data_IF_966494187809
#
_entry.id   IF_966494187809
#
_cell.length_a   1.000
_cell.length_b   1.000
_cell.length_c   1.000
_cell.angle_alpha   90.00
_cell.angle_beta   90.00
_cell.angle_gamma   90.00
#
_symmetry.space_group_name_H-M   'P 1'
#
loop_
_entity.id
_entity.type
_entity.pdbx_description
1 polymer ?
#
# COMPACT_ATOMS: atom_id res chain seq x y z
N UNK A 1 -45.71 -32.43 46.94
CA UNK A 1 -46.66 -31.98 46.59
C UNK A 1 -46.55 -30.43 45.50
N UNK A 2 -46.37 -30.16 44.35
CA UNK A 2 -45.49 -30.01 43.27
C UNK A 2 -45.73 -28.24 42.57
N UNK A 3 -45.08 -28.28 41.79
CA UNK A 3 -44.83 -26.86 41.06
C UNK A 3 -44.00 -25.93 41.55
N UNK A 4 -43.36 -25.01 40.71
CA UNK A 4 -42.94 -24.61 39.18
C UNK A 4 -41.86 -24.14 38.76
N UNK A 5 -41.01 -24.42 37.86
CA UNK A 5 -40.02 -23.73 36.96
C UNK A 5 -40.85 -21.82 36.46
N UNK A 6 -39.60 -21.35 36.91
CA UNK A 6 -39.32 -19.45 36.25
C UNK A 6 -37.91 -19.34 35.83
N UNK A 7 -37.85 -19.86 34.77
CA UNK A 7 -36.62 -19.54 34.38
C UNK A 7 -37.04 -18.10 33.43
N UNK A 8 -35.95 -17.46 34.07
CA UNK A 8 -36.20 -15.53 33.66
C UNK A 8 -34.40 -15.75 33.00
N UNK A 9 -34.00 -16.06 32.06
CA UNK A 9 -32.43 -15.64 31.28
C UNK A 9 -33.08 -14.28 30.72
N UNK A 10 -32.18 -13.47 31.73
CA UNK A 10 -31.93 -12.17 31.22
C UNK A 10 -31.13 -12.13 30.06
N UNK A 11 -31.13 -11.76 28.31
CA UNK A 11 -30.60 -11.79 27.90
C UNK A 11 -29.57 -10.86 27.38
N UNK A 12 -28.08 -11.08 27.87
CA UNK A 12 -27.01 -11.21 27.76
C UNK A 12 -26.86 -10.47 26.33
N UNK A 13 -26.90 -8.90 26.22
CA UNK A 13 -26.68 -8.51 24.69
C UNK A 13 -24.60 -8.52 24.71
N UNK A 14 -24.71 -9.21 24.05
CA UNK A 14 -23.67 -9.18 23.17
C UNK A 14 -23.76 -8.31 22.23
N UNK A 15 -23.27 -7.10 22.69
CA UNK A 15 -22.57 -5.97 22.09
C UNK A 15 -21.24 -6.55 21.13
N UNK A 16 -21.97 -7.33 20.21
CA UNK A 16 -21.06 -7.20 19.19
C UNK A 16 -20.11 -6.27 17.98
N UNK A 17 -19.22 -5.94 18.71
CA UNK A 17 -18.49 -4.46 18.07
C UNK A 17 -17.88 -5.22 16.93
N UNK A 18 -18.71 -4.74 15.85
CA UNK A 18 -18.50 -4.65 14.45
C UNK A 18 -17.53 -4.12 14.18
N UNK A 19 -16.33 -4.37 14.56
CA UNK A 19 -15.26 -3.92 13.60
C UNK A 19 -15.04 -4.26 12.52
N UNK A 20 -15.83 -3.71 11.38
CA UNK A 20 -15.43 -3.72 10.04
C UNK A 20 -14.27 -3.69 10.09
N UNK A 21 -13.68 -4.91 9.00
CA UNK A 21 -12.24 -4.78 8.70
C UNK A 21 -12.05 -4.28 7.94
N UNK A 22 -10.78 -2.95 7.75
CA UNK A 22 -10.22 -2.35 7.24
C UNK A 22 -10.70 -2.87 5.85
N UNK A 23 -11.01 -1.92 4.92
CA UNK A 23 -11.55 -2.27 3.69
C UNK A 23 -10.36 -2.13 3.03
N UNK A 24 -9.51 -3.30 2.04
CA UNK A 24 -8.48 -3.23 1.92
C UNK A 24 -8.92 -2.46 0.14
N UNK A 25 -8.49 -1.15 -0.01
CA UNK A 25 -9.12 -0.82 -1.54
C UNK A 25 -8.54 -1.39 -2.24
N UNK A 26 -8.56 -2.11 -3.02
CA UNK A 26 -7.85 -2.25 -4.47
C UNK A 26 -6.54 -1.22 -5.05
N UNK A 27 -5.49 -1.62 -5.19
CA UNK A 27 -4.28 -0.78 -5.85
C UNK A 27 -5.10 -0.38 -7.60
N UNK A 28 -6.22 0.16 -7.76
CA UNK A 28 -6.58 0.81 -8.65
C UNK A 28 -6.31 2.14 -9.05
N UNK A 29 -5.50 2.39 -10.61
CA UNK A 29 -5.38 3.21 -10.62
C UNK A 29 -7.10 4.52 -11.41
N UNK A 30 -7.81 5.12 -10.67
CA UNK A 30 -8.60 5.56 -10.86
C UNK A 30 -8.91 7.08 -11.03
N UNK A 31 -8.16 7.36 -12.17
CA UNK A 31 -8.36 8.49 -13.66
C UNK A 31 -7.90 9.87 -12.32
N UNK A 32 -6.70 9.93 -12.92
CA UNK A 32 -5.68 11.49 -13.87
C UNK A 32 -4.22 10.63 -14.06
N UNK A 33 -4.13 11.20 -15.48
CA UNK A 33 -2.81 11.12 -15.85
C UNK A 33 -1.77 9.54 -15.71
N UNK A 34 -2.02 8.83 -16.08
CA UNK A 34 -1.00 7.36 -15.86
C UNK A 34 0.39 8.05 -16.52
N UNK A 35 1.16 8.80 -16.33
CA UNK A 35 2.53 8.65 -16.38
C UNK A 35 3.04 7.15 -16.01
N UNK A 36 3.21 6.53 -17.57
CA UNK A 36 3.29 5.43 -17.98
C UNK A 36 4.62 4.82 -16.77
N UNK A 37 4.24 4.09 -15.86
CA UNK A 37 5.39 3.72 -15.14
C UNK A 37 5.22 2.46 -15.52
N UNK A 38 6.47 2.10 -16.78
CA UNK A 38 6.58 1.02 -17.06
C UNK A 38 6.16 -0.27 -16.25
N UNK A 39 5.80 -0.98 -17.13
CA UNK A 39 5.10 -2.10 -15.58
C UNK A 39 6.26 -2.92 -15.06
N UNK A 40 7.63 -3.08 -15.52
CA UNK A 40 8.78 -3.82 -15.33
C UNK A 40 9.99 -2.56 -14.18
N UNK A 41 10.46 -3.92 -13.68
CA UNK A 41 11.47 -3.08 -12.50
C UNK A 41 13.12 -3.49 -12.90
N UNK A 42 13.98 -2.76 -13.44
CA UNK A 42 15.25 -2.95 -13.36
C UNK A 42 15.94 -3.91 -12.70
N UNK A 43 16.93 -4.32 -12.58
CA UNK A 43 18.45 -5.11 -11.85
C UNK A 43 18.71 -3.89 -11.19
N UNK A 44 19.13 -3.81 -10.33
CA UNK A 44 19.93 -2.67 -9.51
C UNK A 44 21.76 -2.52 -10.24
N UNK A 45 22.11 -3.34 -10.68
CA UNK A 45 23.31 -3.14 -11.18
C UNK A 45 23.35 -3.92 -13.26
N UNK A 46 22.58 -4.33 -13.32
CA UNK A 46 22.51 -4.63 -14.91
C UNK A 46 21.47 -4.10 -15.62
N UNK A 47 20.91 -4.71 -17.14
CA UNK A 47 20.54 -4.10 -17.65
C UNK A 47 19.00 -4.90 -17.77
N UNK A 48 19.13 -6.33 -16.95
CA UNK A 48 17.79 -7.09 -16.71
C UNK A 48 16.66 -6.79 -16.44
N UNK A 49 15.46 -6.84 -16.34
CA UNK A 49 14.10 -6.04 -15.84
C UNK A 49 13.35 -6.91 -16.02
N UNK A 50 12.51 -7.71 -14.56
CA UNK A 50 11.46 -8.28 -14.58
C UNK A 50 9.86 -7.24 -14.47
N UNK A 51 8.92 -7.84 -15.01
CA UNK A 51 8.02 -7.26 -14.64
C UNK A 51 7.47 -7.13 -13.15
N UNK A 52 6.44 -6.00 -12.78
CA UNK A 52 6.40 -6.18 -10.96
C UNK A 52 5.63 -7.65 -10.89
N UNK A 53 4.95 -8.31 -11.71
CA UNK A 53 4.06 -9.42 -10.93
C UNK A 53 5.28 -10.55 -10.68
N UNK A 54 6.55 -10.21 -11.45
CA UNK A 54 7.56 -11.04 -11.28
C UNK A 54 8.62 -10.88 -10.13
N UNK A 55 8.22 -9.83 -9.62
CA UNK A 55 9.57 -9.47 -8.29
C UNK A 55 10.25 -10.53 -7.76
N UNK A 56 9.87 -11.71 -7.44
CA UNK A 56 10.82 -12.64 -7.00
C UNK A 56 11.69 -13.32 -7.65
N UNK A 57 11.46 -13.31 -9.26
CA UNK A 57 12.32 -13.59 -10.20
C UNK A 57 13.68 -12.85 -10.07
N UNK A 58 13.15 -11.14 -9.89
CA UNK A 58 14.30 -9.84 -9.85
C UNK A 58 15.07 -10.52 -8.40
N UNK A 59 14.36 -10.37 -7.32
CA UNK A 59 14.71 -10.91 -6.13
C UNK A 59 16.24 -11.98 -6.11
N UNK A 60 15.64 -13.05 -7.00
CA UNK A 60 16.52 -14.17 -7.31
C UNK A 60 17.90 -13.81 -8.21
N UNK A 61 17.49 -13.19 -9.19
CA UNK A 61 18.59 -12.83 -9.78
C UNK A 61 19.71 -12.18 -9.16
N UNK A 62 19.25 -11.20 -8.68
CA UNK A 62 20.07 -10.09 -7.30
C UNK A 62 20.69 -10.97 -6.78
N UNK A 63 20.46 -11.77 -5.93
CA UNK A 63 20.90 -13.01 -5.25
C UNK A 63 21.90 -13.96 -5.79
N UNK A 64 21.80 -14.68 -6.88
CA UNK A 64 22.45 -15.26 -7.47
C UNK A 64 23.58 -14.39 -8.57
N UNK A 65 22.97 -13.34 -9.09
CA UNK A 65 24.20 -13.27 -9.78
C UNK A 65 25.18 -11.90 -9.46
N UNK A 66 24.48 -11.30 -8.09
CA UNK A 66 25.03 -9.87 -7.65
C UNK A 66 25.47 -9.97 -6.49
N UNK A 67 24.64 -11.04 -5.31
CA UNK A 67 25.52 -11.35 -4.40
C UNK A 67 24.62 -10.54 -3.50
N UNK A 68 23.38 -9.74 -3.76
CA UNK A 68 22.53 -8.62 -3.22
C UNK A 68 21.76 -9.08 -2.41
N UNK A 69 21.23 -9.25 -1.42
CA UNK A 69 19.86 -9.84 -0.31
C UNK A 69 19.06 -8.25 0.01
N UNK A 70 17.99 -8.00 -0.41
CA UNK A 70 17.23 -7.45 0.56
C UNK A 70 16.23 -7.71 1.69
N UNK A 71 16.31 -7.22 3.22
CA UNK A 71 15.86 -7.77 4.09
C UNK A 71 14.15 -7.34 3.75
N UNK A 72 13.20 -7.60 4.64
CA UNK A 72 11.75 -7.65 4.42
C UNK A 72 11.32 -6.49 3.13
N UNK A 73 11.34 -6.75 1.89
CA UNK A 73 11.22 -6.06 0.60
C UNK A 73 9.61 -5.85 0.90
N UNK A 74 8.76 -6.98 1.55
CA UNK A 74 7.34 -7.00 1.98
C UNK A 74 6.74 -5.44 2.17
N UNK A 75 7.97 -4.66 3.35
CA UNK A 75 7.51 -3.86 3.78
C UNK A 75 7.91 -2.29 3.15
N UNK A 76 8.76 -2.65 1.62
CA UNK A 76 9.04 -1.57 0.94
C UNK A 76 7.89 -1.13 0.63
N UNK A 77 7.05 -0.03 0.87
CA UNK A 77 5.82 0.48 0.40
C UNK A 77 5.78 0.96 -1.28
N UNK A 78 7.03 0.83 -1.98
CA UNK A 78 7.18 1.48 -3.54
C UNK A 78 8.51 0.86 -4.04
N UNK A 79 8.70 -1.35 -4.27
CA UNK A 79 10.00 -1.79 -4.83
C UNK A 79 10.30 -1.13 -5.51
N UNK A 80 9.95 -0.17 -6.61
CA UNK A 80 10.19 0.12 -8.41
C UNK A 80 11.40 1.64 -7.87
N UNK A 81 10.33 2.20 -7.17
CA UNK A 81 10.93 3.54 -7.20
C UNK A 81 12.38 3.00 -5.76
N UNK A 82 12.13 2.06 -5.08
CA UNK A 82 13.49 1.90 -4.22
C UNK A 82 14.93 1.25 -4.86
N UNK A 83 14.23 0.41 -5.95
CA UNK A 83 15.28 -0.01 -6.79
C UNK A 83 16.01 1.25 -7.42
N UNK A 84 14.96 1.31 -7.84
CA UNK A 84 15.77 2.77 -8.89
C UNK A 84 16.74 3.86 -8.82
N UNK A 85 15.87 3.99 -6.63
CA UNK A 85 17.03 5.04 -6.35
C UNK A 85 18.45 4.37 -5.97
N UNK A 86 18.76 3.20 -5.43
CA UNK A 86 19.82 2.49 -5.19
C UNK A 86 20.31 1.86 -6.77
N UNK A 87 19.69 1.95 -7.68
CA UNK A 87 20.39 1.84 -8.57
C UNK A 87 21.60 3.02 -8.98
N UNK A 88 20.73 4.02 -8.82
CA UNK A 88 21.47 5.44 -8.75
C UNK A 88 22.41 5.78 -7.91
N UNK A 89 22.00 5.06 -6.85
CA UNK A 89 22.54 5.33 -5.62
C UNK A 89 24.25 5.10 -5.64
N UNK A 90 24.04 3.46 -6.07
CA UNK A 90 25.56 2.75 -6.28
C UNK A 90 26.70 2.85 -7.51
N UNK A 91 26.12 3.87 -8.53
CA UNK A 91 26.94 4.10 -9.39
C UNK A 91 27.48 5.48 -8.37
N UNK A 92 27.06 6.04 -7.38
CA UNK A 92 28.07 7.56 -6.79
C UNK A 92 28.95 6.98 -6.33
N UNK A 93 28.93 5.85 -5.52
CA UNK A 93 29.41 5.04 -4.46
C UNK A 93 29.24 3.75 -4.28
N UNK A 94 30.57 2.76 -3.69
CA UNK A 94 30.56 1.58 -3.51
C UNK A 94 29.98 1.31 -2.77
N UNK A 95 28.68 0.28 -3.30
CA UNK A 95 28.07 -0.50 -2.15
C UNK A 95 28.33 -1.19 -0.89
N UNK A 96 29.70 -1.26 -0.41
CA UNK A 96 30.12 -1.78 1.07
C UNK A 96 30.14 -0.21 2.15
N UNK A 97 29.60 0.66 1.09
CA UNK A 97 29.38 2.11 2.36
C UNK A 97 27.74 1.80 2.90
N UNK A 98 26.70 0.87 2.06
CA UNK A 98 25.42 1.22 2.48
C UNK A 98 25.25 -0.54 2.06
N UNK A 99 25.47 -1.07 2.62
CA UNK A 99 25.49 -2.59 2.13
C UNK A 99 25.98 -3.29 3.79
N UNK A 100 25.19 -3.99 4.82
CA UNK A 100 26.21 -4.94 5.74
C UNK A 100 26.70 -6.01 4.40
N UNK A 101 28.10 -6.69 4.98
CA UNK A 101 28.55 -7.82 4.15
C UNK A 101 28.52 -8.64 4.86
N UNK A 102 27.94 -9.92 4.57
CA UNK A 102 27.91 -11.29 5.09
C UNK A 102 29.15 -12.31 4.43
N UNK A 103 29.69 -12.85 4.73
CA UNK A 103 30.67 -13.59 4.57
C UNK A 103 30.21 -14.96 4.82
N UNK A 104 30.12 -15.72 3.73
CA UNK A 104 30.03 -17.17 3.53
C UNK A 104 31.17 -18.03 3.25
N UNK A 105 31.47 -19.26 3.95
CA UNK A 105 32.27 -20.02 3.85
C UNK A 105 33.82 -19.11 4.44
N UNK A 106 33.58 -18.87 5.95
CA UNK A 106 34.78 -17.93 6.44
C UNK A 106 35.99 -18.84 6.69
N UNK A 107 35.59 -20.23 7.10
CA UNK A 107 37.00 -21.17 7.31
C UNK A 107 37.57 -21.77 5.97
N UNK A 108 36.81 -21.57 4.65
CA UNK A 108 37.82 -21.95 3.65
C UNK A 108 38.86 -21.25 3.00
N UNK A 109 39.46 -21.66 2.20
CA UNK A 109 40.95 -20.75 1.38
C UNK A 109 39.98 -18.97 1.10
N UNK A 110 40.75 -18.21 1.20
CA UNK A 110 40.59 -16.68 0.96
C UNK A 110 39.52 -16.67 -0.54
N UNK A 111 40.32 -17.90 -1.73
CA UNK A 111 39.83 -17.71 -3.04
C UNK A 111 38.53 -17.80 -2.82
N UNK A 112 37.59 -18.86 -1.99
CA UNK A 112 36.52 -19.68 -2.09
C UNK A 112 35.37 -18.75 -1.12
N UNK A 113 35.51 -17.44 -0.99
CA UNK A 113 34.97 -16.87 0.14
C UNK A 113 34.09 -16.05 -0.63
N UNK A 114 32.38 -16.04 -0.29
CA UNK A 114 31.75 -15.82 -1.15
C UNK A 114 31.17 -14.27 0.69
N UNK A 115 31.43 -13.09 -0.22
CA UNK A 115 30.52 -11.91 0.23
C UNK A 115 29.08 -11.70 -0.44
N UNK A 116 28.21 -11.28 0.55
CA UNK A 116 26.90 -11.55 -0.02
C UNK A 116 26.88 -9.53 0.64
N UNK A 117 26.30 -9.19 0.26
CA UNK A 117 25.56 -8.22 0.59
C UNK A 117 24.09 -7.80 0.88
N UNK A 118 24.24 -7.37 1.93
CA UNK A 118 22.91 -6.61 2.83
C UNK A 118 22.36 -5.04 2.73
N UNK A 119 21.78 -5.13 2.62
CA UNK A 119 20.48 -4.27 2.35
C UNK A 119 18.93 -4.23 3.43
N UNK A 120 19.60 -3.27 4.36
CA UNK A 120 18.24 -3.39 5.51
C UNK A 120 18.14 -2.11 6.56
N UNK A 121 16.43 -2.39 6.90
CA UNK A 121 16.47 -1.18 7.57
C UNK A 121 16.89 -0.52 9.16
N UNK A 122 17.83 -1.73 9.35
CA UNK A 122 19.07 -1.22 10.30
C UNK A 122 20.25 0.22 9.68
N UNK A 123 20.11 0.14 8.64
CA UNK A 123 21.33 1.14 7.45
C UNK A 123 20.05 2.32 7.45
N UNK A 124 20.87 3.47 7.99
CA UNK A 124 20.02 4.86 7.91
C UNK A 124 19.73 5.00 7.02
N UNK A 125 20.53 4.96 5.75
CA UNK A 125 20.12 5.56 4.45
C UNK A 125 18.82 4.45 3.74
N UNK A 126 19.08 3.24 4.30
CA UNK A 126 18.10 2.54 3.34
C UNK A 126 16.63 2.67 4.65
N UNK A 127 16.69 2.76 5.52
CA UNK A 127 15.20 3.34 6.70
C UNK A 127 14.88 4.34 6.24
N UNK A 128 15.30 5.48 5.98
CA UNK A 128 15.07 6.84 5.72
C UNK A 128 14.23 6.69 3.99
N UNK A 129 14.66 5.85 3.02
CA UNK A 129 14.52 5.36 1.76
C UNK A 129 13.31 4.81 1.66
N UNK A 130 12.83 3.91 2.67
CA UNK A 130 11.65 2.96 3.43
C UNK A 130 10.98 4.04 3.75
N UNK A 131 10.76 5.11 4.79
CA UNK A 131 10.26 5.95 5.53
C UNK A 131 9.54 6.41 4.08
N UNK A 132 9.99 7.43 3.76
CA UNK A 132 10.08 8.59 2.94
C UNK A 132 9.10 7.70 1.83
N UNK A 133 8.91 6.19 1.07
CA UNK A 133 8.22 5.83 0.10
C UNK A 133 6.84 5.84 0.80
N UNK A 134 7.23 4.95 2.22
CA UNK A 134 5.51 4.81 2.86
C UNK A 134 5.10 5.76 2.94
N UNK A 135 5.47 6.93 3.43
CA UNK A 135 4.75 8.41 3.68
C UNK A 135 4.35 8.97 2.38
N UNK A 136 5.13 8.60 1.27
CA UNK A 136 4.62 9.59 -0.20
C UNK A 136 3.22 8.68 -0.70
N UNK A 137 3.42 6.71 -0.05
CA UNK A 137 2.09 6.77 -0.91
C UNK A 137 1.00 6.97 0.70
N UNK A 138 1.34 7.42 1.25
CA UNK A 138 0.35 7.78 2.36
C UNK A 138 -0.15 9.07 2.24
N UNK A 139 0.53 10.19 2.03
CA UNK A 139 0.01 11.53 1.20
C UNK A 139 -0.53 11.11 -0.51
N UNK A 140 -0.29 10.35 -1.38
CA UNK A 140 -0.63 10.26 -2.52
C UNK A 140 -2.75 9.70 -2.31
N UNK A 141 -2.44 8.86 -1.33
CA UNK A 141 -3.95 8.07 -0.93
C UNK A 141 -4.78 9.33 -0.05
N UNK A 142 -3.78 10.09 0.74
CA UNK A 142 -4.79 11.36 1.81
C UNK A 142 -5.28 12.41 0.69
N UNK A 143 -4.61 12.46 -0.16
CA UNK A 143 -4.65 13.83 -1.54
C UNK A 143 -6.11 13.24 -2.44
N UNK A 144 -6.40 11.67 -2.61
CA UNK A 144 -7.09 10.93 -3.47
C UNK A 144 -8.44 11.45 -2.79
N UNK A 145 -8.50 10.84 -1.41
CA UNK A 145 -9.85 10.93 -0.40
C UNK A 145 -9.69 12.18 -0.17
N UNK A 146 -9.00 13.16 0.28
CA UNK A 146 -9.52 14.39 -0.07
C UNK A 146 -9.84 15.54 -1.12
N UNK A 147 -9.59 14.61 -1.88
CA UNK A 147 -10.11 15.40 -3.50
C UNK A 147 -11.86 14.75 -3.28
N UNK A 148 -11.76 13.53 -3.48
CA UNK A 148 -13.25 13.06 -3.39
C UNK A 148 -14.27 13.36 -2.84
N UNK A 149 -13.88 14.01 -1.02
CA UNK A 149 -14.36 14.71 -0.68
C UNK A 149 -15.02 15.86 -0.48
N UNK A 150 -14.02 16.70 -1.36
CA UNK A 150 -14.03 18.01 -1.84
C UNK A 150 -14.68 18.58 -3.19
N UNK A 151 -14.73 17.48 -3.90
CA UNK A 151 -15.13 17.30 -5.54
C UNK A 151 -16.61 17.51 -5.41
N UNK A 152 -16.91 18.41 -5.67
CA UNK A 152 -18.03 19.37 -6.20
C UNK A 152 -18.58 19.24 -6.92
N UNK A 153 -18.02 18.45 -8.35
CA UNK A 153 -18.41 18.09 -9.11
C UNK A 153 -19.00 17.01 -9.84
N UNK A 154 -19.32 16.31 -8.62
CA UNK A 154 -19.75 14.76 -8.92
C UNK A 154 -20.75 15.20 -9.43
N UNK A 155 -21.09 13.76 -10.54
CA UNK A 155 -22.32 13.92 -11.03
C UNK A 155 -22.97 12.35 -11.22
N UNK A 156 -23.76 11.97 -10.87
CA UNK A 156 -24.35 10.68 -10.84
C UNK A 156 -24.97 10.58 -11.56
N UNK A 157 -25.71 9.46 -12.49
CA UNK A 157 -27.23 9.26 -12.37
C UNK A 157 -27.77 8.17 -11.06
N UNK A 158 -29.05 8.12 -10.68
CA UNK A 158 -29.65 7.02 -9.47
C UNK A 158 -29.82 5.91 -9.97
N UNK A 159 -29.39 4.79 -9.50
CA UNK A 159 -29.12 3.70 -10.27
C UNK A 159 -30.47 2.94 -10.04
N UNK A 160 -31.39 3.70 -9.99
CA UNK A 160 -32.84 3.84 -9.33
C UNK A 160 -33.98 4.37 -10.49
N UNK A 161 -34.17 4.97 -10.45
CA UNK A 161 -34.76 6.24 -10.95
C UNK A 161 -34.41 7.13 -12.15
N UNK A 162 -33.46 7.11 -13.11
CA UNK A 162 -32.82 8.06 -14.11
C UNK A 162 -32.87 9.53 -13.31
N UNK A 163 -32.88 10.19 -12.06
CA UNK A 163 -32.11 11.02 -11.78
C UNK A 163 -30.91 11.32 -11.85
N UNK A 164 -30.45 12.51 -12.18
CA UNK A 164 -29.25 12.86 -12.23
C UNK A 164 -29.31 14.02 -10.96
N UNK A 165 -28.04 13.46 -10.03
CA UNK A 165 -27.68 13.77 -8.89
C UNK A 165 -26.51 14.65 -9.30
N UNK A 166 -26.37 15.90 -8.90
CA UNK A 166 -24.71 16.52 -9.22
C UNK A 166 -24.92 17.70 -7.67
N UNK A 167 -23.42 17.68 -7.35
CA UNK A 167 -23.18 18.39 -5.98
C UNK A 167 -22.28 17.74 -5.41
N UNK A 168 -22.05 18.19 -3.80
CA UNK A 168 -21.38 17.63 -2.71
C UNK A 168 -21.19 16.01 -2.52
N UNK A 169 -20.90 15.11 -2.73
CA UNK A 169 -21.01 13.95 -2.47
C UNK A 169 -21.38 12.79 -1.01
N UNK A 170 -20.97 14.06 0.30
CA UNK A 170 -21.23 14.46 1.56
C UNK A 170 -23.04 14.73 1.97
N UNK A 171 -23.36 16.20 1.10
CA UNK A 171 -24.36 16.34 0.98
C UNK A 171 -25.62 15.81 1.09
N UNK A 172 -25.65 14.26 0.22
CA UNK A 172 -26.98 13.65 -0.03
C UNK A 172 -26.97 12.19 0.49
N UNK A 173 -26.79 12.12 1.60
CA UNK A 173 -27.60 11.28 2.24
C UNK A 173 -29.18 11.51 1.97
N UNK A 174 -29.89 9.77 1.44
CA UNK A 174 -31.40 9.60 0.86
C UNK A 174 -32.38 10.37 1.92
N UNK A 175 -31.80 10.32 3.35
CA UNK A 175 -32.90 10.65 4.41
C UNK A 175 -33.54 12.22 4.46
N UNK A 176 -32.84 12.97 3.84
CA UNK A 176 -33.18 14.80 4.40
C UNK A 176 -34.17 15.25 3.38
N UNK A 177 -34.81 15.09 2.44
CA UNK A 177 -35.65 15.42 0.90
C UNK A 177 -37.26 15.02 1.60
N UNK A 178 -37.41 14.39 2.72
CA UNK A 178 -38.69 14.04 2.65
C UNK A 178 -39.57 14.73 3.73
N UNK A 179 -39.10 16.18 4.16
CA UNK A 179 -40.12 16.48 5.27
C UNK A 179 -39.76 18.40 4.63
N UNK A 180 -39.44 19.07 3.68
CA UNK A 180 -39.91 20.22 3.39
C UNK A 180 -40.62 20.84 1.71
N UNK A 181 -42.04 19.70 1.96
CA UNK A 181 -42.75 20.73 1.14
C UNK A 181 -44.40 20.02 1.56
N UNK A 182 -44.36 20.83 2.91
CA UNK A 182 -46.16 20.53 3.37
C UNK A 182 -45.97 22.16 4.46
N UNK A 183 -45.65 23.09 3.78
CA UNK A 183 -45.79 24.58 4.66
C UNK A 183 -45.79 25.41 3.46
N UNK A 184 -46.57 26.48 3.23
CA UNK A 184 -46.83 27.31 2.03
C UNK A 184 -47.42 26.84 0.94
N UNK A 185 -48.08 27.56 0.40
CA UNK A 185 -49.84 28.36 1.07
C UNK A 185 -50.42 28.14 -0.19
N UNK A 186 -52.27 27.94 0.33
CA UNK A 186 -52.76 28.85 0.23
C UNK A 186 -52.70 29.93 -1.06
#
# INVERSE_FOLDING_TARGET
MAASLGVGAAADRGDSECILEPLSLPESPGGVAAVEESPSVPCIFCEECSPRAEQDQLLKHMIIEHKLVIADVKLVADFRRYILYWKKRFTEQPITDFCSVIRTNSEAPIEEQDNYFLLCDVLPEDRLLREQLQQKRLREILEQQHRERNDTSFHSMCMFCDKEFTGNRNLESPGRKFNQKMTENC
#
